data_IF_021531897199
#
_entry.id   IF_021531897199
#
_cell.length_a   1.000
_cell.length_b   1.000
_cell.length_c   1.000
_cell.angle_alpha   90.00
_cell.angle_beta   90.00
_cell.angle_gamma   90.00
#
_symmetry.space_group_name_H-M   'P 1'
#
loop_
_entity.id
_entity.type
_entity.pdbx_description
1 polymer ?
#
# COMPACT_ATOMS: atom_id res chain seq x y z
N UNK A 1 -1.80 15.70 12.44
CA UNK A 1 -1.37 14.39 12.62
C UNK A 1 -2.57 13.00 12.27
N UNK A 2 -2.10 12.92 11.12
CA UNK A 2 -2.56 10.90 10.37
C UNK A 2 -2.08 10.17 11.47
N UNK A 3 -3.68 9.43 11.98
CA UNK A 3 -4.14 8.44 13.06
C UNK A 3 -4.17 7.29 12.20
N UNK A 4 -3.43 6.33 11.82
CA UNK A 4 -4.40 5.17 10.87
C UNK A 4 -4.07 4.03 12.09
N UNK A 5 -5.23 2.97 12.01
CA UNK A 5 -5.09 2.56 12.49
C UNK A 5 -5.18 1.05 11.55
N UNK A 6 -3.98 -0.02 11.68
CA UNK A 6 -3.42 -0.89 11.05
C UNK A 6 -4.42 -1.86 10.68
N UNK A 7 -5.04 -2.48 11.70
CA UNK A 7 -6.48 -3.20 11.60
C UNK A 7 -7.31 -3.21 10.75
N UNK A 8 -7.50 -1.68 10.98
CA UNK A 8 -8.91 -0.58 10.08
C UNK A 8 -8.54 -0.67 8.54
N UNK A 9 -7.10 -0.85 8.65
CA UNK A 9 -6.23 -0.16 6.67
C UNK A 9 -6.50 -1.19 6.23
N UNK A 10 -5.73 -2.61 6.97
CA UNK A 10 -5.71 -3.41 6.13
C UNK A 10 -6.92 -5.04 5.87
N UNK A 11 -8.49 -4.56 6.63
CA UNK A 11 -9.52 -4.58 6.51
C UNK A 11 -9.81 -4.33 5.13
N UNK A 12 -10.26 -2.58 5.24
CA UNK A 12 -10.63 -1.89 4.26
C UNK A 12 -9.86 -2.15 2.66
N UNK A 13 -8.33 -2.14 3.24
CA UNK A 13 -7.92 -1.63 1.62
C UNK A 13 -7.86 -3.36 1.15
N UNK A 14 -7.34 -4.39 2.12
CA UNK A 14 -7.63 -5.53 1.27
C UNK A 14 -8.95 -6.03 1.00
N UNK A 15 -10.06 -5.68 1.68
CA UNK A 15 -11.46 -5.66 1.02
C UNK A 15 -11.06 -4.79 -0.11
N UNK A 16 -10.76 -3.91 -0.59
CA UNK A 16 -10.70 -3.12 -2.50
C UNK A 16 -10.26 -3.70 -3.01
N UNK A 17 -8.50 -4.43 -2.64
CA UNK A 17 -7.95 -5.58 -3.41
C UNK A 17 -8.41 -6.68 -3.36
N UNK A 18 -8.84 -7.27 -3.00
CA UNK A 18 -10.35 -8.38 -3.82
C UNK A 18 -10.84 -8.05 -4.99
N UNK A 19 -11.13 -7.28 -5.35
CA UNK A 19 -11.46 -6.70 -6.45
C UNK A 19 -10.83 -6.20 -7.38
N UNK A 20 -9.47 -6.07 -7.12
CA UNK A 20 -8.50 -5.75 -8.18
C UNK A 20 -8.47 -6.60 -9.30
N UNK A 21 -8.21 -6.47 -10.48
CA UNK A 21 -7.65 -7.47 -11.82
C UNK A 21 -6.66 -7.62 -11.28
N UNK A 22 -5.36 -7.55 -10.46
CA UNK A 22 -4.43 -8.01 -10.46
C UNK A 22 -3.74 -9.08 -9.27
N UNK A 23 -4.94 -8.86 -8.57
CA UNK A 23 -5.32 -9.75 -7.03
C UNK A 23 -6.07 -10.96 -7.71
N UNK A 24 -6.77 -10.88 -8.48
CA UNK A 24 -7.36 -12.01 -8.73
C UNK A 24 -7.56 -13.69 -8.62
N UNK A 25 -6.49 -13.61 -8.71
CA UNK A 25 -5.21 -15.31 -8.80
C UNK A 25 -4.89 -15.53 -7.41
N UNK A 26 -4.53 -14.43 -6.39
CA UNK A 26 -3.82 -14.46 -5.36
C UNK A 26 -4.70 -15.12 -4.53
N UNK A 27 -4.17 -16.02 -3.81
CA UNK A 27 -5.17 -16.59 -2.54
C UNK A 27 -5.22 -15.85 -1.35
N UNK A 28 -6.53 -15.63 -0.62
CA UNK A 28 -6.68 -14.80 0.48
C UNK A 28 -5.81 -14.14 1.37
N UNK A 29 -5.29 -15.64 2.01
CA UNK A 29 -4.03 -15.32 2.93
C UNK A 29 -2.57 -14.42 2.40
N UNK A 30 -2.46 -14.45 1.17
CA UNK A 30 -1.12 -14.29 0.60
C UNK A 30 -1.99 -12.90 0.14
N UNK A 31 -2.82 -12.53 -0.30
CA UNK A 31 -3.15 -11.41 -0.40
C UNK A 31 -3.06 -10.45 0.75
N UNK A 32 -3.65 -11.50 2.13
CA UNK A 32 -3.86 -10.41 3.47
C UNK A 32 -2.03 -10.10 3.92
N UNK A 33 -1.18 -10.62 3.63
CA UNK A 33 0.39 -11.25 3.61
C UNK A 33 0.30 -10.30 3.06
N UNK A 34 0.27 -9.71 1.74
CA UNK A 34 0.87 -8.59 0.69
C UNK A 34 0.27 -7.36 0.87
N UNK A 35 -1.40 -6.98 1.28
CA UNK A 35 -1.62 -5.81 2.28
C UNK A 35 -0.76 -5.47 3.32
N UNK A 36 -0.62 -6.76 4.12
CA UNK A 36 0.34 -5.68 5.62
C UNK A 36 1.69 -5.66 5.19
N UNK A 37 2.29 -6.56 4.10
CA UNK A 37 3.98 -6.25 3.66
C UNK A 37 3.58 -4.63 3.32
N UNK A 38 2.91 -4.06 2.32
CA UNK A 38 2.96 -3.30 1.31
C UNK A 38 2.86 -1.89 3.10
N UNK A 39 1.39 -1.89 3.53
CA UNK A 39 1.33 -1.21 4.72
C UNK A 39 2.36 -0.53 5.22
N UNK A 40 3.22 -1.74 5.87
CA UNK A 40 3.97 -1.61 6.89
C UNK A 40 4.93 -1.06 6.00
N UNK A 41 5.48 -1.19 4.73
CA UNK A 41 6.47 -0.77 4.07
C UNK A 41 6.45 0.99 3.65
N UNK A 42 5.11 1.21 3.50
CA UNK A 42 4.24 2.96 3.05
C UNK A 42 3.82 3.27 4.32
N UNK A 43 3.62 2.41 5.50
CA UNK A 43 3.68 3.61 6.62
C UNK A 43 5.86 3.80 7.80
N UNK A 44 6.49 3.01 7.48
CA UNK A 44 7.73 3.29 7.65
C UNK A 44 8.24 4.34 6.77
N UNK A 45 7.82 4.60 5.41
CA UNK A 45 8.22 5.66 4.68
C UNK A 45 7.50 6.69 5.54
N UNK A 46 6.07 6.86 5.82
CA UNK A 46 5.49 8.08 6.27
C UNK A 46 6.14 8.44 7.25
N UNK A 47 6.17 7.61 8.17
CA UNK A 47 7.45 8.11 9.66
C UNK A 47 8.31 8.40 9.25
N UNK A 48 9.34 8.26 8.31
CA UNK A 48 10.53 8.97 8.14
C UNK A 48 10.99 9.94 7.45
N UNK A 49 9.52 9.93 6.67
CA UNK A 49 9.50 11.60 5.90
C UNK A 49 8.91 12.66 6.36
N UNK A 50 8.58 12.10 7.71
CA UNK A 50 7.25 13.65 8.43
C UNK A 50 5.99 13.82 8.16
N UNK A 51 5.41 12.38 7.16
CA UNK A 51 4.28 12.76 6.55
C UNK A 51 2.67 12.49 7.85
N UNK A 52 3.36 11.71 8.60
CA UNK A 52 2.40 11.08 10.06
C UNK A 52 2.34 12.37 10.75
N UNK A 53 3.48 13.44 11.18
CA UNK A 53 3.50 14.80 11.29
C UNK A 53 2.88 15.86 10.80
N UNK A 54 2.72 15.76 9.30
CA UNK A 54 2.14 16.52 8.74
C UNK A 54 3.23 17.61 7.53
N UNK A 55 3.94 16.96 7.10
CA UNK A 55 4.41 16.96 6.01
C UNK A 55 4.03 16.44 4.91
N UNK A 56 4.56 16.41 3.07
CA UNK A 56 3.85 15.92 2.07
C UNK A 56 3.86 14.58 1.60
N UNK A 57 3.11 14.29 1.60
CA UNK A 57 3.44 12.67 0.66
C UNK A 57 3.89 12.63 -0.49
N UNK A 58 5.45 12.47 -1.32
CA UNK A 58 5.15 12.15 -2.38
C UNK A 58 5.24 10.26 -2.76
N UNK A 59 4.47 10.66 -3.85
CA UNK A 59 3.75 9.33 -4.16
C UNK A 59 4.92 8.48 -5.07
N UNK A 60 5.72 8.71 -5.77
CA UNK A 60 6.87 8.32 -6.42
C UNK A 60 8.20 7.52 -5.79
N UNK A 61 8.18 8.73 -4.56
CA UNK A 61 9.37 7.93 -3.59
C UNK A 61 8.43 6.75 -2.73
N UNK A 62 7.52 6.88 -2.56
CA UNK A 62 6.71 6.15 -1.86
C UNK A 62 6.57 4.77 -2.11
N UNK A 63 6.81 4.72 -3.87
CA UNK A 63 6.00 3.46 -4.80
C UNK A 63 7.31 2.74 -4.64
N UNK A 64 8.62 3.70 -4.72
CA UNK A 64 10.22 3.09 -5.15
C UNK A 64 10.43 2.44 -3.57
N UNK A 65 9.70 2.79 -2.36
CA UNK A 65 10.11 2.13 -1.23
C UNK A 65 9.41 1.25 -1.29
N UNK A 66 8.09 0.80 -1.24
CA UNK A 66 7.26 -0.15 -1.15
C UNK A 66 7.77 -1.38 -2.28
N UNK A 67 8.16 -0.88 -3.43
CA UNK A 67 8.37 -1.96 -4.62
C UNK A 67 10.03 -2.38 -3.73
N UNK A 68 11.03 -1.84 -3.45
CA UNK A 68 12.38 -2.09 -2.81
C UNK A 68 12.02 -3.44 -1.90
N UNK A 69 11.00 -2.37 -0.73
CA UNK A 69 10.74 -3.58 0.32
C UNK A 69 10.33 -4.70 -0.22
N UNK A 70 9.36 -4.50 -0.65
CA UNK A 70 8.24 -5.98 -1.25
C UNK A 70 8.88 -6.46 -2.28
N UNK A 71 9.84 -6.48 -2.82
CA UNK A 71 10.87 -7.20 -3.66
C UNK A 71 11.68 -8.33 -3.11
N UNK A 72 12.23 -7.25 -1.92
CA UNK A 72 13.28 -7.72 -0.49
C UNK A 72 12.39 -9.23 -0.28
N UNK A 73 11.19 -8.95 0.41
CA UNK A 73 10.49 -9.70 1.07
C UNK A 73 9.71 -10.73 0.72
N UNK A 74 9.45 -10.66 -0.62
CA UNK A 74 9.36 -11.61 -1.50
C UNK A 74 10.19 -12.72 -2.32
N UNK A 75 11.06 -11.84 -2.07
CA UNK A 75 12.64 -12.52 -3.34
C UNK A 75 12.35 -12.26 -4.52
N UNK A 76 11.81 -11.98 -5.27
CA UNK A 76 10.87 -12.08 -6.77
C UNK A 76 12.11 -11.66 -7.69
N UNK A 77 11.71 -12.81 -8.97
CA UNK A 77 12.21 -12.53 -9.90
C UNK A 77 12.30 -11.47 -10.41
N UNK A 78 13.14 -10.66 -11.90
CA UNK A 78 13.08 -9.87 -12.78
C UNK A 78 11.67 -10.01 -13.16
N UNK A 79 11.15 -10.60 -13.62
CA UNK A 79 9.94 -11.10 -14.42
C UNK A 79 8.74 -11.00 -13.61
N UNK A 80 8.67 -11.01 -12.26
CA UNK A 80 7.53 -11.16 -11.00
C UNK A 80 7.87 -9.39 -10.70
N UNK A 81 8.65 -8.55 -11.16
CA UNK A 81 8.84 -6.79 -10.74
C UNK A 81 8.03 -6.10 -11.60
N UNK A 82 7.65 -6.63 -12.72
CA UNK A 82 6.10 -5.89 -13.25
C UNK A 82 5.14 -6.17 -12.82
N UNK A 83 4.99 -6.85 -12.11
CA UNK A 83 3.33 -7.95 -11.66
C UNK A 83 3.19 -7.07 -10.28
N UNK A 84 4.42 -6.98 -9.39
CA UNK A 84 4.84 -6.53 -8.31
C UNK A 84 4.50 -4.85 -8.30
N UNK A 85 4.86 -3.96 -9.21
CA UNK A 85 4.89 -2.94 -9.81
C UNK A 85 3.11 -2.38 -9.66
N UNK A 86 2.84 -3.54 -10.47
CA UNK A 86 0.91 -2.97 -11.17
C UNK A 86 0.20 -3.37 -9.79
N UNK A 87 0.09 -4.57 -8.76
CA UNK A 87 -0.19 -4.66 -7.34
C UNK A 87 0.21 -3.66 -6.17
N UNK A 88 1.10 -3.15 -6.51
CA UNK A 88 1.62 -1.57 -5.45
C UNK A 88 0.99 -0.61 -6.12
N UNK A 89 0.55 -0.38 -6.96
CA UNK A 89 -0.51 0.30 -7.93
C UNK A 89 -1.72 0.67 -7.15
N UNK A 90 -2.43 -0.71 -7.48
CA UNK A 90 -3.34 -1.18 -6.94
C UNK A 90 -3.42 -0.92 -5.31
N UNK A 91 -2.74 -1.29 -4.69
CA UNK A 91 -2.57 -0.75 -3.25
C UNK A 91 -2.67 0.63 -2.77
N UNK A 92 -1.94 1.36 -4.03
CA UNK A 92 -1.75 2.77 -3.24
C UNK A 92 -3.17 3.45 -3.37
N UNK A 93 -3.46 3.32 -4.92
CA UNK A 93 -5.13 3.41 -5.15
C UNK A 93 -6.22 3.06 -3.78
N UNK A 94 -5.94 1.83 -3.66
CA UNK A 94 -7.00 0.90 -2.78
C UNK A 94 -6.55 2.11 -0.98
N UNK A 95 -5.60 2.41 -0.65
CA UNK A 95 -4.81 3.17 0.14
C UNK A 95 -5.20 4.45 0.37
N UNK A 96 -4.88 5.24 -0.77
CA UNK A 96 -6.26 6.55 -1.09
C UNK A 96 -7.08 6.68 -1.11
N UNK A 97 -7.93 6.22 -1.81
CA UNK A 97 -9.45 6.07 -1.35
C UNK A 97 -9.84 5.38 -0.05
N UNK A 98 -9.16 4.68 0.69
CA UNK A 98 -9.57 4.64 2.54
C UNK A 98 -9.27 5.88 2.80
N UNK A 99 -8.02 6.84 2.29
CA UNK A 99 -8.35 7.78 3.16
C UNK A 99 -9.07 8.81 3.13
N UNK A 100 -9.85 8.83 1.42
CA UNK A 100 -11.13 9.74 1.10
C UNK A 100 -12.01 9.48 2.23
N UNK A 101 -12.43 8.18 2.27
CA UNK A 101 -13.40 7.91 3.14
C UNK A 101 -13.61 7.79 4.26
N UNK A 102 -12.51 8.20 4.82
CA UNK A 102 -12.42 9.03 6.41
C UNK A 102 -12.09 10.41 6.47
N UNK A 103 -11.86 11.07 5.30
CA UNK A 103 -11.78 12.69 5.54
C UNK A 103 -10.81 12.94 5.85
N UNK A 104 -9.71 11.95 5.78
CA UNK A 104 -8.29 12.23 6.10
C UNK A 104 -7.50 13.40 4.80
N UNK A 105 -7.77 12.41 3.71
CA UNK A 105 -7.24 13.76 2.24
C UNK A 105 -8.81 14.14 1.59
N UNK A 106 -8.52 15.68 1.53
CA UNK A 106 -9.09 15.85 0.47
C UNK A 106 -8.87 16.33 -0.64
N UNK A 107 -8.87 15.58 -2.28
CA UNK A 107 -7.95 15.90 -3.01
C UNK A 107 -9.26 17.26 -3.58
N UNK A 108 -8.76 18.62 -3.84
CA UNK A 108 -9.54 19.98 -4.16
C UNK A 108 -9.25 19.54 -5.70
#
# INVERSE_FOLDING_TARGET
MLNLNREDVLEKVGEKLTKSPFMKDMPEEELQAFTAAAYDADHAYMQKAGVLDGDYYDEDDAFETIVDSLSEHFSLSEEDQMLLCQRIEAYMDAFENYLEERDFVEWD
#
